data_IF_950143822876
#
_entry.id   IF_950143822876
#
_cell.length_a   1.000
_cell.length_b   1.000
_cell.length_c   1.000
_cell.angle_alpha   90.00
_cell.angle_beta   90.00
_cell.angle_gamma   90.00
#
_symmetry.space_group_name_H-M   'P 1'
#
loop_
_entity.id
_entity.type
_entity.pdbx_description
1 polymer ?
#
# COMPACT_ATOMS: atom_id res chain seq x y z
N UNK A 1 26.20 -16.00 7.78
CA UNK A 1 24.81 -14.84 7.09
C UNK A 1 24.09 -15.06 7.07
N UNK A 2 23.88 -16.49 7.87
CA UNK A 2 22.29 -16.89 7.80
C UNK A 2 21.27 -16.66 9.00
N UNK A 3 22.55 -16.47 9.91
CA UNK A 3 21.40 -16.03 11.69
C UNK A 3 21.21 -14.75 11.67
N UNK A 4 21.31 -13.99 11.52
CA UNK A 4 20.89 -12.33 11.33
C UNK A 4 19.32 -12.35 10.61
N UNK A 5 19.45 -13.03 9.16
CA UNK A 5 18.10 -12.66 8.85
C UNK A 5 16.78 -13.14 9.25
N UNK A 6 17.35 -14.62 9.78
CA UNK A 6 16.78 -15.61 10.93
C UNK A 6 16.39 -14.82 12.01
N UNK A 7 16.80 -14.26 12.94
CA UNK A 7 16.85 -13.73 13.54
C UNK A 7 15.71 -11.80 13.17
N UNK A 8 15.80 -11.35 12.60
CA UNK A 8 14.99 -9.91 11.97
C UNK A 8 13.54 -10.43 11.51
N UNK A 9 13.47 -11.96 10.46
CA UNK A 9 12.50 -12.77 10.55
C UNK A 9 11.16 -13.00 11.59
N UNK A 10 12.22 -13.65 12.76
CA UNK A 10 11.17 -13.80 13.94
C UNK A 10 10.36 -12.42 14.45
N UNK A 11 11.75 -11.36 14.25
CA UNK A 11 11.32 -10.30 15.34
C UNK A 11 9.74 -9.84 14.22
N UNK A 12 9.88 -8.89 12.80
CA UNK A 12 8.97 -8.49 12.12
C UNK A 12 7.70 -9.62 12.46
N UNK A 13 7.50 -11.32 12.71
CA UNK A 13 6.50 -12.02 12.83
C UNK A 13 6.16 -11.92 14.35
N UNK A 14 7.04 -11.55 15.34
CA UNK A 14 6.48 -11.43 16.57
C UNK A 14 5.45 -9.95 16.68
N UNK A 15 6.12 -8.89 15.81
CA UNK A 15 5.42 -7.73 15.59
C UNK A 15 3.94 -7.52 14.97
N UNK A 16 3.81 -8.27 14.07
CA UNK A 16 2.57 -8.60 13.26
C UNK A 16 1.51 -8.88 14.09
N UNK A 17 1.78 -10.09 14.90
CA UNK A 17 1.25 -10.72 15.99
C UNK A 17 1.09 -10.11 17.22
N UNK A 18 1.58 -9.51 17.43
CA UNK A 18 1.42 -7.95 18.63
C UNK A 18 0.22 -6.99 18.45
N UNK A 19 0.87 -6.69 16.82
CA UNK A 19 -0.48 -5.80 16.62
C UNK A 19 -1.94 -6.24 16.00
N UNK A 20 -1.87 -7.44 15.36
CA UNK A 20 -3.21 -7.96 15.02
C UNK A 20 -3.69 -8.59 16.97
N UNK A 21 -3.49 -9.15 17.65
CA UNK A 21 -3.73 -9.14 18.93
C UNK A 21 -4.37 -7.49 19.64
N UNK A 22 -3.45 -6.87 19.11
CA UNK A 22 -3.93 -5.13 19.87
C UNK A 22 -5.11 -4.98 19.28
N UNK A 23 -5.13 -5.29 17.88
CA UNK A 23 -6.45 -4.64 17.07
C UNK A 23 -7.48 -5.42 17.72
N UNK A 24 -7.59 -6.88 17.52
CA UNK A 24 -8.24 -7.54 17.84
C UNK A 24 -8.88 -7.53 19.36
N UNK A 25 -7.83 -7.31 20.23
CA UNK A 25 -8.43 -6.69 21.78
C UNK A 25 -9.50 -5.12 21.40
N UNK A 26 -8.92 -4.33 20.90
CA UNK A 26 -9.74 -2.62 20.76
C UNK A 26 -10.95 -3.18 19.65
N UNK A 27 -11.47 -4.19 19.39
CA UNK A 27 -12.19 -4.33 18.14
C UNK A 27 -13.19 -5.14 19.24
N UNK A 28 -12.78 -5.96 20.25
CA UNK A 28 -13.97 -6.63 21.27
C UNK A 28 -14.42 -5.92 22.34
N UNK A 29 -13.59 -4.58 22.88
CA UNK A 29 -13.82 -3.74 23.88
C UNK A 29 -14.68 -2.66 23.32
N UNK A 30 -14.69 -2.27 21.86
CA UNK A 30 -15.66 -1.24 21.45
C UNK A 30 -17.30 -2.19 20.94
N UNK A 31 -16.96 -3.36 21.18
CA UNK A 31 -18.45 -4.15 20.70
C UNK A 31 -18.74 -4.91 21.95
N UNK A 32 -18.26 -5.11 23.41
CA UNK A 32 -18.29 -6.25 24.45
C UNK A 32 -20.16 -5.66 25.06
N UNK A 33 -20.52 -4.19 24.90
CA UNK A 33 -21.52 -4.09 25.65
C UNK A 33 -22.74 -3.27 24.48
N UNK A 34 -22.32 -3.80 22.75
CA UNK A 34 -23.49 -3.68 22.59
C UNK A 34 -24.69 -4.80 22.04
N UNK A 35 -25.68 -4.38 22.94
CA UNK A 35 -26.68 -5.72 22.52
C UNK A 35 -27.81 -4.77 21.76
N UNK A 36 -27.41 -4.77 20.42
CA UNK A 36 -29.35 -4.27 20.13
C UNK A 36 -29.56 -5.84 19.36
N UNK A 37 -31.25 -5.83 19.23
CA UNK A 37 -32.26 -6.99 18.70
C UNK A 37 -31.20 -7.69 17.40
N UNK A 38 -30.94 -6.44 16.65
CA UNK A 38 -30.18 -7.25 15.31
C UNK A 38 -28.73 -7.30 15.12
N UNK A 39 -28.52 -7.90 16.40
CA UNK A 39 -26.93 -7.73 16.94
C UNK A 39 -26.35 -9.36 15.86
N UNK A 40 -25.41 -9.21 15.14
CA UNK A 40 -25.22 -10.75 14.43
C UNK A 40 -23.30 -10.97 15.04
N UNK A 41 -24.01 -12.30 15.39
CA UNK A 41 -22.47 -12.70 15.82
C UNK A 41 -20.95 -12.87 15.05
N UNK A 42 -20.17 -12.44 15.15
CA UNK A 42 -18.93 -12.92 14.36
C UNK A 42 -17.69 -13.79 14.66
N UNK A 43 -17.41 -14.83 14.06
CA UNK A 43 -15.96 -15.70 15.14
C UNK A 43 -15.07 -14.33 14.92
N UNK A 44 -14.63 -14.71 16.20
CA UNK A 44 -13.18 -14.28 16.61
C UNK A 44 -12.36 -14.55 15.25
N UNK A 45 -12.29 -15.92 15.27
CA UNK A 45 -10.83 -16.45 14.14
C UNK A 45 -11.77 -15.41 12.78
N UNK A 46 -12.91 -14.83 11.81
CA UNK A 46 -13.21 -14.10 11.01
C UNK A 46 -12.83 -12.99 10.78
N UNK A 47 -13.10 -12.34 12.25
CA UNK A 47 -12.08 -10.99 12.31
C UNK A 47 -10.62 -11.15 12.25
N UNK A 48 -9.85 -12.26 12.75
CA UNK A 48 -8.52 -12.84 12.63
C UNK A 48 -8.16 -12.18 11.57
N UNK A 49 -9.03 -13.45 10.64
CA UNK A 49 -8.45 -13.11 9.22
C UNK A 49 -8.85 -12.08 8.03
N UNK A 50 -9.66 -11.21 8.58
CA UNK A 50 -9.55 -9.74 7.95
C UNK A 50 -8.57 -8.95 8.94
N UNK A 51 -8.03 -9.01 9.77
CA UNK A 51 -7.15 -7.97 10.25
C UNK A 51 -6.01 -8.50 8.99
N UNK A 52 -5.70 -9.80 9.24
CA UNK A 52 -4.11 -10.40 8.32
C UNK A 52 -4.51 -9.87 7.02
N UNK A 53 -5.36 -9.59 6.07
CA UNK A 53 -5.88 -9.65 5.13
C UNK A 53 -5.46 -8.04 4.58
N UNK A 54 -6.10 -6.93 5.86
CA UNK A 54 -6.32 -6.20 5.81
C UNK A 54 -4.56 -5.59 5.91
N UNK A 55 -3.82 -5.89 7.15
CA UNK A 55 -2.42 -5.98 6.73
C UNK A 55 -1.44 -6.33 5.85
N UNK A 56 -1.94 -7.06 4.96
CA UNK A 56 -0.89 -7.35 4.12
C UNK A 56 -1.24 -6.07 3.10
N UNK A 57 -2.87 -6.31 2.90
CA UNK A 57 -3.20 -4.77 1.55
C UNK A 57 -2.29 -3.38 2.34
N UNK A 58 -2.29 -3.22 3.52
CA UNK A 58 -1.31 -2.10 3.78
C UNK A 58 0.09 -2.02 3.71
N UNK A 59 0.81 -3.28 3.93
CA UNK A 59 2.00 -3.26 3.31
C UNK A 59 2.34 -3.45 2.04
N UNK A 60 1.36 -4.06 1.44
CA UNK A 60 1.65 -3.50 -0.41
C UNK A 60 1.77 -1.85 -0.64
N UNK A 61 0.40 -1.09 -0.19
CA UNK A 61 -0.11 0.41 -0.59
C UNK A 61 1.47 1.26 -0.13
N UNK A 62 2.05 1.03 1.04
CA UNK A 62 3.23 1.38 1.59
C UNK A 62 4.67 0.77 0.60
N UNK A 63 4.82 -0.24 -0.11
CA UNK A 63 5.50 -0.30 -0.98
C UNK A 63 5.07 0.19 -2.01
N UNK A 64 3.89 0.37 -2.85
CA UNK A 64 3.22 1.34 -3.96
C UNK A 64 3.89 2.56 -3.50
N UNK A 65 3.38 3.09 -2.83
CA UNK A 65 4.19 4.35 -2.41
C UNK A 65 5.43 4.45 -2.50
N UNK A 66 6.09 3.63 -2.05
CA UNK A 66 7.84 4.09 -1.94
C UNK A 66 8.57 3.63 -3.11
N UNK A 67 7.90 2.65 -3.59
CA UNK A 67 8.78 2.80 -5.58
C UNK A 67 8.05 3.71 -6.26
N UNK A 68 7.41 4.30 -6.17
CA UNK A 68 6.44 6.07 -6.98
C UNK A 68 7.55 6.95 -6.63
N UNK A 69 7.74 7.31 -5.19
CA UNK A 69 8.57 8.30 -4.60
C UNK A 69 9.57 8.06 -4.80
N UNK A 70 10.04 7.07 -5.12
CA UNK A 70 11.93 6.56 -5.60
C UNK A 70 11.55 7.19 -6.90
N UNK A 71 11.06 6.79 -7.82
CA UNK A 71 11.29 6.45 -8.92
C UNK A 71 10.63 8.20 -9.45
N UNK A 72 9.84 9.12 -8.46
CA UNK A 72 9.86 10.72 -8.25
C UNK A 72 10.83 11.02 -8.38
N UNK A 73 11.78 10.79 -7.20
CA UNK A 73 12.98 11.72 -6.83
C UNK A 73 13.89 11.44 -7.54
N UNK A 74 14.14 10.44 -8.51
CA UNK A 74 15.27 10.01 -9.67
C UNK A 74 14.66 10.72 -10.97
N UNK A 75 13.29 10.83 -11.02
CA UNK A 75 13.40 11.63 -12.04
C UNK A 75 13.19 13.06 -11.94
N UNK A 76 12.61 13.68 -10.96
CA UNK A 76 13.46 14.74 -10.40
C UNK A 76 14.76 15.56 -10.34
N UNK A 77 15.36 14.45 -10.03
CA UNK A 77 16.77 14.60 -10.11
C UNK A 77 17.41 14.44 -11.19
N UNK A 78 17.22 14.10 -12.38
CA UNK A 78 17.35 13.77 -13.79
C UNK A 78 16.91 15.19 -14.80
N UNK A 79 16.35 15.91 -14.21
CA UNK A 79 15.26 16.80 -15.19
C UNK A 79 14.58 15.81 -15.91
N UNK A 80 13.93 15.45 -15.49
CA UNK A 80 12.98 14.47 -16.29
C UNK A 80 13.30 13.40 -17.83
N UNK A 81 14.76 12.54 -17.75
CA UNK A 81 15.50 11.97 -18.19
C UNK A 81 14.94 10.92 -17.83
N UNK A 82 15.15 10.60 -16.33
CA UNK A 82 14.93 9.29 -16.05
C UNK A 82 13.11 8.85 -16.11
N UNK A 83 12.89 9.08 -16.97
CA UNK A 83 11.04 8.26 -17.38
C UNK A 83 10.72 6.86 -16.90
N UNK A 84 9.91 6.72 -16.12
CA UNK A 84 9.59 5.07 -15.66
C UNK A 84 7.98 4.95 -16.14
N UNK A 85 7.67 3.82 -16.70
CA UNK A 85 6.35 3.28 -16.41
C UNK A 85 5.83 2.77 -15.46
N UNK A 86 4.69 1.85 -15.63
CA UNK A 86 3.92 1.58 -14.62
C UNK A 86 4.32 -0.12 -14.25
N UNK A 87 5.06 -0.37 -15.55
CA UNK A 87 5.65 -2.39 -15.46
C UNK A 87 6.99 -1.68 -14.56
N UNK A 88 7.62 -0.79 -14.37
CA UNK A 88 8.88 -0.55 -13.55
C UNK A 88 8.49 -0.77 -11.89
N UNK A 89 7.16 0.26 -11.56
CA UNK A 89 6.94 0.21 -10.27
C UNK A 89 6.61 -1.52 -9.71
N UNK A 90 5.68 -2.11 -11.17
CA UNK A 90 5.24 -3.44 -10.42
C UNK A 90 6.23 -4.50 -10.52
N UNK A 91 7.51 -4.16 -11.58
CA UNK A 91 8.57 -5.06 -10.49
C UNK A 91 9.28 -4.64 -9.88
N UNK A 92 9.68 -3.01 -9.12
CA UNK A 92 9.89 -3.18 -7.77
C UNK A 92 9.21 -3.45 -6.67
N UNK A 93 7.86 -2.98 -6.75
CA UNK A 93 7.07 -3.62 -5.75
C UNK A 93 7.23 -5.34 -5.59
N UNK A 94 7.24 -5.96 -6.49
CA UNK A 94 7.54 -7.60 -6.76
C UNK A 94 8.33 -7.61 -5.80
N UNK A 95 9.36 -7.19 -6.28
CA UNK A 95 10.94 -7.27 -5.91
C UNK A 95 10.71 -7.34 -4.12
N UNK A 96 10.43 -6.29 -3.71
CA UNK A 96 10.13 -6.14 -2.54
C UNK A 96 9.12 -6.67 -1.38
N UNK A 97 8.31 -7.27 -1.93
CA UNK A 97 7.25 -8.31 -1.85
C UNK A 97 8.04 -9.62 -1.56
N UNK A 98 8.74 -9.82 -2.57
CA UNK A 98 9.49 -11.35 -2.43
C UNK A 98 10.65 -11.01 -1.17
N UNK A 99 10.88 -9.77 -1.43
CA UNK A 99 12.17 -9.95 0.07
C UNK A 99 11.29 -10.02 1.39
N UNK A 100 10.10 -9.48 1.71
CA UNK A 100 9.75 -9.71 3.05
C UNK A 100 8.96 -11.63 2.50
N UNK A 101 9.52 -12.32 2.04
CA UNK A 101 8.76 -13.65 1.45
C UNK A 101 6.97 -13.43 1.67
N UNK A 102 6.52 -12.42 1.00
CA UNK A 102 5.31 -12.71 0.50
C UNK A 102 5.52 -13.12 -0.84
N UNK A 103 4.06 -13.64 -1.24
CA UNK A 103 3.41 -14.34 -2.53
C UNK A 103 3.38 -13.32 -3.48
N UNK A 104 3.92 -13.70 -4.65
CA UNK A 104 3.86 -12.25 -6.04
C UNK A 104 2.61 -12.24 -5.95
N UNK A 105 2.26 -11.38 -6.55
CA UNK A 105 0.65 -10.36 -6.64
C UNK A 105 0.63 -9.61 -8.21
N UNK A 106 -0.46 -9.96 -8.53
CA UNK A 106 -0.93 -10.09 -10.00
C UNK A 106 -1.00 -8.29 -10.47
N UNK A 107 -0.74 -7.77 -11.55
CA UNK A 107 -0.49 -6.71 -11.94
C UNK A 107 -2.14 -5.92 -11.64
N UNK A 108 -3.30 -6.51 -11.99
CA UNK A 108 -4.69 -5.73 -11.58
C UNK A 108 -4.99 -5.89 -9.99
N UNK A 109 -4.22 -6.77 -9.32
CA UNK A 109 -4.19 -6.14 -7.89
C UNK A 109 -3.12 -4.85 -7.53
N UNK A 110 -2.22 -4.63 -8.20
CA UNK A 110 -1.39 -3.53 -8.00
C UNK A 110 -2.08 -2.41 -8.36
N UNK A 111 -2.56 -2.49 -9.81
CA UNK A 111 -3.23 -1.68 -10.31
C UNK A 111 -4.31 -0.49 -9.12
N UNK A 112 -5.44 -1.73 -9.17
CA UNK A 112 -6.45 -0.93 -8.10
C UNK A 112 -6.17 -0.48 -6.87
N UNK A 113 -5.10 -0.94 -6.41
CA UNK A 113 -4.09 -0.57 -4.93
C UNK A 113 -3.70 0.93 -5.15
N UNK A 114 -2.92 1.30 -6.36
CA UNK A 114 -2.79 2.29 -7.45
C UNK A 114 -4.12 3.36 -7.41
N UNK A 115 -4.97 3.00 -7.63
CA UNK A 115 -6.27 3.80 -8.19
C UNK A 115 -6.75 3.87 -6.68
N UNK A 116 -6.75 2.84 -5.47
CA UNK A 116 -6.94 3.49 -3.90
C UNK A 116 -6.20 4.54 -4.03
N UNK A 117 -5.00 4.82 -4.07
CA UNK A 117 -4.09 5.71 -3.42
C UNK A 117 -4.62 7.44 -4.31
N UNK A 118 -4.26 6.97 -5.20
CA UNK A 118 -5.44 8.36 -6.14
C UNK A 118 -6.72 9.11 -5.13
N UNK A 119 -7.59 7.80 -5.24
CA UNK A 119 -9.20 8.17 -4.71
C UNK A 119 -8.56 9.11 -3.03
N UNK A 120 -7.97 8.38 -2.68
CA UNK A 120 -6.98 8.68 -1.06
C UNK A 120 -6.78 10.04 -1.42
N UNK A 121 -6.55 10.50 -2.42
CA UNK A 121 -5.48 11.35 -2.65
C UNK A 121 -3.68 11.58 -2.09
N UNK A 122 -3.56 10.24 -1.93
CA UNK A 122 -2.44 10.39 -1.74
C UNK A 122 -1.41 10.01 -2.59
N UNK A 123 -1.53 10.26 -3.51
CA UNK A 123 -0.93 10.06 -4.84
C UNK A 123 -1.83 10.99 -6.22
N UNK A 124 -1.09 11.25 -6.79
CA UNK A 124 -2.24 12.59 -8.09
C UNK A 124 -1.34 12.32 -9.24
N UNK A 125 -1.81 10.90 -9.89
CA UNK A 125 -1.15 10.52 -11.57
C UNK A 125 -0.95 11.43 -11.99
N UNK A 126 -0.97 12.55 -12.96
CA UNK A 126 -0.88 13.22 -14.36
C UNK A 126 -0.58 11.83 -15.27
N UNK A 127 -1.54 10.89 -15.58
CA UNK A 127 -1.27 10.42 -16.62
C UNK A 127 -1.36 11.32 -17.81
N UNK A 128 0.33 11.16 -18.78
CA UNK A 128 1.02 11.83 -19.86
C UNK A 128 0.52 10.54 -21.06
N UNK A 129 -0.47 10.68 -21.56
CA UNK A 129 -1.02 9.86 -22.83
C UNK A 129 0.32 10.69 -24.17
N UNK A 130 0.64 10.14 -24.31
CA UNK A 130 2.14 10.56 -25.09
C UNK A 130 0.84 10.80 -26.74
N UNK A 131 1.22 12.22 -27.07
CA UNK A 131 -0.02 12.21 -28.45
C UNK A 131 0.78 12.09 -29.72
N UNK A 132 2.17 10.75 -29.83
CA UNK A 132 2.41 10.77 -31.01
C UNK A 132 2.24 9.42 -30.99
N UNK A 133 1.16 9.02 -32.14
CA UNK A 133 0.98 7.80 -33.14
C UNK A 133 0.53 6.27 -32.22
N UNK A 134 -0.78 6.31 -32.95
CA UNK A 134 -1.31 4.92 -32.68
C UNK A 134 -0.38 3.70 -33.08
N UNK A 135 -0.09 2.75 -32.09
CA UNK A 135 0.55 1.68 -32.50
C UNK A 135 0.55 1.15 -31.22
N UNK A 136 -0.02 0.44 -30.30
CA UNK A 136 -0.19 -0.77 -29.79
C UNK A 136 1.05 -0.93 -28.27
N UNK A 137 1.59 0.31 -27.86
CA UNK A 137 1.70 0.01 -26.65
C UNK A 137 1.55 1.40 -25.79
N UNK A 138 0.50 0.85 -24.52
CA UNK A 138 0.44 1.95 -23.28
C UNK A 138 1.51 2.18 -22.43
N UNK A 139 2.27 3.18 -23.12
CA UNK A 139 3.51 3.11 -22.20
C UNK A 139 2.99 4.48 -21.14
N UNK A 140 2.44 4.39 -20.28
CA UNK A 140 1.74 5.25 -18.93
C UNK A 140 3.28 5.58 -17.91
N UNK A 141 3.31 6.97 -18.68
CA UNK A 141 3.99 7.71 -18.27
C UNK A 141 3.55 8.41 -16.75
N UNK A 142 4.05 8.22 -15.92
CA UNK A 142 3.83 8.77 -14.76
C UNK A 142 4.30 9.92 -14.44
N UNK A 143 4.53 11.45 -14.74
CA UNK A 143 5.14 12.32 -14.31
C UNK A 143 4.20 13.42 -12.86
N UNK A 144 4.26 13.48 -11.24
CA UNK A 144 4.09 13.40 -10.63
C UNK A 144 4.59 14.65 -10.04
N UNK A 145 4.11 15.83 -9.52
CA UNK A 145 4.01 16.56 -9.04
C UNK A 145 3.81 16.56 -7.50
N UNK A 146 4.51 16.42 -6.60
CA UNK A 146 4.29 15.87 -5.22
C UNK A 146 3.40 17.87 -4.48
N UNK A 147 2.58 17.83 -3.81
CA UNK A 147 2.04 19.22 -2.90
C UNK A 147 2.04 17.60 -1.41
N UNK A 148 3.27 18.08 -0.53
CA UNK A 148 3.15 17.33 0.50
C UNK A 148 1.94 17.94 1.61
N UNK A 149 0.74 17.89 1.64
CA UNK A 149 0.32 18.59 1.87
C UNK A 149 -0.78 17.34 2.89
N UNK A 150 0.22 17.14 4.11
CA UNK A 150 0.05 16.65 5.47
C UNK A 150 -0.42 17.45 6.46
N UNK A 151 -0.32 19.14 5.85
CA UNK A 151 -1.23 19.82 6.68
C UNK A 151 -2.78 19.88 6.70
N UNK A 152 -3.39 19.20 5.67
CA UNK A 152 -4.79 19.62 5.38
C UNK A 152 -5.26 18.24 5.89
N UNK A 153 -4.92 16.84 6.03
CA UNK A 153 -5.49 16.05 6.24
C UNK A 153 -5.61 15.97 7.56
N UNK A 154 -5.01 16.70 8.65
CA UNK A 154 -5.23 16.39 10.07
C UNK A 154 -5.88 17.63 10.74
N UNK A 155 -6.25 18.79 9.46
CA UNK A 155 -6.95 19.94 9.93
C UNK A 155 -8.22 19.55 9.88
N UNK A 156 -8.68 18.78 8.69
CA UNK A 156 -10.15 18.75 8.11
C UNK A 156 -10.83 17.16 8.97
N UNK A 157 -10.33 17.17 10.09
CA UNK A 157 -11.10 16.10 10.76
C UNK A 157 -11.10 16.40 12.22
N UNK A 158 -10.77 17.01 12.87
CA UNK A 158 -10.56 18.23 14.15
C UNK A 158 -11.95 19.08 13.83
N UNK A 159 -12.88 19.20 13.47
CA UNK A 159 -13.93 19.72 13.84
C UNK A 159 -15.14 19.22 13.86
#
# INVERSE_FOLDING_TARGET
MNSVAKKEKKFKLNSIKSQIKSILKTLVDLNKDKSSLDTKYILVSQVKSQIVKMLKRYNRLLKIYWAIDTKNKNYMQSNGIEEYSASDIYNMVSKLLKNDDYKKVCKRTLERNINLLNEMGLLKSKIRTSQKELRNVTNIYFSMTFYMDYKLFISNNLL
#
